data_IF_225130224513
#
_entry.id   IF_225130224513
#
_cell.length_a   1.000
_cell.length_b   1.000
_cell.length_c   1.000
_cell.angle_alpha   90.00
_cell.angle_beta   90.00
_cell.angle_gamma   90.00
#
_symmetry.space_group_name_H-M   'P 1'
#
loop_
_entity.id
_entity.type
_entity.pdbx_description
1 polymer ?
#
# COMPACT_ATOMS: atom_id res chain seq x y z
N UNK A 1 -8.95 18.58 -21.81
CA UNK A 1 -7.57 17.83 -21.48
C UNK A 1 -7.78 18.44 -19.99
N UNK A 2 -7.63 17.23 -19.26
CA UNK A 2 -7.98 17.63 -17.32
C UNK A 2 -6.91 17.31 -16.43
N UNK A 3 -6.05 17.36 -17.05
CA UNK A 3 -4.45 16.67 -16.38
C UNK A 3 -3.98 16.94 -14.99
N UNK A 4 -3.53 16.75 -14.38
CA UNK A 4 -2.55 17.37 -13.14
C UNK A 4 -3.89 17.96 -12.11
N UNK A 5 -5.09 18.09 -11.96
CA UNK A 5 -6.27 18.45 -11.75
C UNK A 5 -6.76 18.11 -10.59
N UNK A 6 -6.25 18.61 -9.50
CA UNK A 6 -6.53 18.10 -8.01
C UNK A 6 -8.48 18.26 -7.62
N UNK A 7 -9.13 19.12 -8.53
CA UNK A 7 -10.62 19.79 -8.15
C UNK A 7 -11.49 18.63 -9.20
N UNK A 8 -10.83 17.77 -10.32
CA UNK A 8 -11.35 17.18 -10.74
C UNK A 8 -11.81 15.49 -10.49
N UNK A 9 -13.25 15.72 -9.86
CA UNK A 9 -13.40 14.58 -9.42
C UNK A 9 -14.69 13.65 -9.35
N UNK A 10 -15.12 12.59 -9.08
CA UNK A 10 -16.47 11.94 -9.45
C UNK A 10 -17.49 12.65 -9.84
N UNK A 11 -17.90 13.85 -9.04
CA UNK A 11 -19.21 14.71 -9.14
C UNK A 11 -19.01 15.77 -10.53
N UNK A 12 -18.09 16.39 -10.24
CA UNK A 12 -17.18 16.76 -11.75
C UNK A 12 -17.75 16.31 -12.82
N UNK A 13 -16.98 15.01 -12.70
CA UNK A 13 -17.11 13.98 -13.87
C UNK A 13 -18.47 13.57 -14.58
N UNK A 14 -19.12 13.34 -13.50
CA UNK A 14 -20.53 13.43 -14.11
C UNK A 14 -21.59 13.94 -14.52
N UNK A 15 -21.13 15.21 -13.94
CA UNK A 15 -21.76 16.68 -14.78
C UNK A 15 -21.49 16.68 -15.55
N UNK A 16 -19.99 16.97 -16.05
CA UNK A 16 -19.50 16.83 -17.54
C UNK A 16 -19.97 15.77 -18.35
N UNK A 17 -20.57 14.31 -18.15
CA UNK A 17 -20.31 12.97 -18.56
C UNK A 17 -21.92 13.37 -19.12
N UNK A 18 -23.36 14.57 -18.38
CA UNK A 18 -24.16 14.44 -18.47
C UNK A 18 -24.11 15.83 -19.38
N UNK A 19 -23.54 17.10 -19.80
CA UNK A 19 -23.07 17.88 -20.46
C UNK A 19 -22.81 17.46 -22.03
N UNK A 20 -21.80 16.59 -22.31
CA UNK A 20 -20.99 16.45 -23.28
C UNK A 20 -21.32 14.86 -23.51
N UNK A 21 -22.38 14.36 -23.59
CA UNK A 21 -22.58 12.99 -23.54
C UNK A 21 -22.13 12.33 -24.92
N UNK A 22 -22.40 13.62 -26.08
CA UNK A 22 -22.46 13.09 -27.47
C UNK A 22 -21.71 13.55 -28.69
N UNK A 23 -21.12 15.05 -27.41
CA UNK A 23 -20.32 15.70 -28.46
C UNK A 23 -18.52 15.27 -27.72
N UNK A 24 -18.24 15.27 -26.81
CA UNK A 24 -16.52 15.09 -26.49
C UNK A 24 -16.14 13.41 -26.63
N UNK A 25 -15.06 13.49 -27.72
CA UNK A 25 -14.23 12.85 -28.68
C UNK A 25 -12.82 12.69 -27.27
N UNK A 26 -12.22 13.17 -26.81
CA UNK A 26 -11.15 12.82 -26.05
C UNK A 26 -11.29 13.55 -24.67
N UNK A 27 -10.66 12.62 -23.97
CA UNK A 27 -10.59 12.83 -22.66
C UNK A 27 -9.20 12.88 -22.23
N UNK A 28 -8.75 13.43 -21.26
CA UNK A 28 -7.48 13.40 -20.83
C UNK A 28 -7.47 13.81 -19.14
N UNK A 29 -7.48 12.28 -17.92
CA UNK A 29 -7.70 12.67 -16.64
C UNK A 29 -6.07 12.55 -15.96
N UNK A 30 -5.45 12.33 -17.21
CA UNK A 30 -3.91 12.13 -16.12
C UNK A 30 -3.24 12.93 -15.19
N UNK A 31 -2.95 12.13 -14.08
CA UNK A 31 -2.46 12.53 -12.90
C UNK A 31 -3.37 13.43 -11.56
N UNK A 32 -5.21 13.21 -12.67
CA UNK A 32 -6.20 13.65 -11.51
C UNK A 32 -6.24 12.76 -9.96
N UNK A 33 -5.92 13.65 -9.05
CA UNK A 33 -5.89 11.79 -7.84
C UNK A 33 -7.15 12.40 -7.05
N UNK A 34 -7.89 12.54 -6.98
CA UNK A 34 -9.48 13.17 -6.92
C UNK A 34 -10.81 11.95 -7.91
N UNK A 35 -10.28 11.71 -9.03
CA UNK A 35 -11.02 10.92 -9.96
C UNK A 35 -10.96 9.15 -9.39
N UNK A 36 -11.85 8.67 -8.79
CA UNK A 36 -12.28 7.73 -8.20
C UNK A 36 -13.20 6.72 -9.19
N UNK A 37 -13.90 5.31 -8.53
CA UNK A 37 -14.75 4.12 -9.57
C UNK A 37 -15.79 4.65 -9.80
N UNK A 38 -16.30 5.77 -9.23
CA UNK A 38 -17.83 6.40 -9.72
C UNK A 38 -17.73 7.38 -10.57
N UNK A 39 -16.72 8.16 -10.65
CA UNK A 39 -16.06 9.15 -11.85
C UNK A 39 -16.06 8.54 -13.01
N UNK A 40 -15.27 6.98 -12.87
CA UNK A 40 -14.62 6.32 -14.28
C UNK A 40 -16.21 5.82 -14.67
N UNK A 41 -16.69 5.13 -13.52
CA UNK A 41 -18.49 4.49 -13.92
C UNK A 41 -19.41 5.88 -14.41
N UNK A 42 -19.17 6.79 -14.42
CA UNK A 42 -20.19 7.78 -14.59
C UNK A 42 -19.94 7.76 -16.36
N UNK A 43 -18.27 7.95 -16.68
CA UNK A 43 -18.12 8.51 -17.91
C UNK A 43 -18.58 7.28 -19.21
N UNK A 44 -19.40 5.97 -18.98
CA UNK A 44 -19.83 5.71 -19.49
C UNK A 44 -21.09 5.73 -20.42
N UNK A 45 -21.43 7.28 -20.09
CA UNK A 45 -22.21 7.96 -20.78
C UNK A 45 -21.73 8.62 -21.94
N UNK A 46 -20.64 9.10 -22.28
CA UNK A 46 -19.53 9.53 -23.42
C UNK A 46 -19.93 8.56 -24.43
N UNK A 47 -21.04 8.74 -25.37
CA UNK A 47 -21.08 7.46 -26.22
C UNK A 47 -20.01 7.92 -27.57
N UNK A 48 -19.87 9.29 -27.74
CA UNK A 48 -18.92 9.66 -28.45
C UNK A 48 -17.34 9.70 -28.34
N UNK A 49 -17.44 8.93 -26.84
CA UNK A 49 -15.76 9.17 -26.78
C UNK A 49 -14.76 8.45 -27.44
N UNK A 50 -13.85 9.03 -28.03
CA UNK A 50 -12.72 7.76 -28.82
C UNK A 50 -11.51 7.73 -28.40
N UNK A 51 -10.96 8.16 -27.05
CA UNK A 51 -9.83 8.39 -26.47
C UNK A 51 -10.17 8.31 -24.89
N UNK A 52 -9.46 7.99 -24.07
CA UNK A 52 -9.84 8.00 -22.88
C UNK A 52 -8.38 7.70 -21.90
N UNK A 53 -7.75 9.16 -21.85
CA UNK A 53 -6.24 8.48 -20.81
C UNK A 53 -6.37 8.93 -19.24
N UNK A 54 -5.98 8.15 -18.62
CA UNK A 54 -6.22 7.67 -16.79
C UNK A 54 -4.29 7.36 -16.81
N UNK A 55 -3.28 7.97 -17.49
CA UNK A 55 -2.33 7.90 -16.70
C UNK A 55 -1.79 8.75 -15.57
N UNK A 56 -1.15 7.65 -14.28
CA UNK A 56 -0.43 8.00 -12.95
C UNK A 56 -1.39 8.27 -11.87
N UNK A 57 -2.87 7.93 -12.44
CA UNK A 57 -3.89 7.73 -11.19
C UNK A 57 -3.61 7.26 -9.86
N UNK A 58 -3.54 7.82 -9.19
CA UNK A 58 -3.47 6.88 -7.90
C UNK A 58 -4.05 5.60 -7.57
N UNK A 59 -3.48 4.56 -7.03
CA UNK A 59 -4.04 3.38 -6.71
C UNK A 59 -5.57 3.38 -6.19
N UNK A 60 -6.57 2.93 -6.28
CA UNK A 60 -7.72 2.66 -5.72
C UNK A 60 -8.61 1.26 -6.10
N UNK A 61 -9.83 1.25 -5.15
CA UNK A 61 -9.97 -0.22 -5.21
C UNK A 61 -10.89 -0.35 -6.70
N UNK A 62 -10.87 -1.28 -7.81
CA UNK A 62 -11.77 -1.37 -8.93
C UNK A 62 -11.59 -0.87 -10.01
N UNK A 63 -10.38 0.56 -9.57
CA UNK A 63 -10.01 0.85 -10.86
C UNK A 63 -10.32 0.72 -12.41
N UNK A 64 -9.61 -0.99 -12.46
CA UNK A 64 -9.05 -1.80 -13.44
C UNK A 64 -10.27 -2.40 -13.85
N UNK A 65 -11.10 -2.84 -12.96
CA UNK A 65 -12.87 -3.09 -12.99
C UNK A 65 -13.65 -2.25 -13.86
N UNK A 66 -13.19 -0.75 -13.19
CA UNK A 66 -14.26 0.33 -14.10
C UNK A 66 -13.83 1.14 -15.43
N UNK A 67 -12.50 0.51 -15.55
CA UNK A 67 -11.99 0.79 -16.84
C UNK A 67 -12.52 -0.09 -17.84
N UNK A 68 -12.73 -1.63 -17.67
CA UNK A 68 -13.08 -2.53 -18.04
C UNK A 68 -14.68 -2.70 -18.57
N UNK A 69 -15.37 -1.91 -17.47
CA UNK A 69 -16.83 -1.55 -17.41
C UNK A 69 -17.01 -0.66 -18.64
N UNK A 70 -16.14 0.70 -18.05
CA UNK A 70 -16.05 1.67 -19.15
C UNK A 70 -16.15 1.06 -20.78
N UNK A 71 -14.76 0.45 -21.09
CA UNK A 71 -14.83 -0.58 -22.27
C UNK A 71 -15.92 -0.93 -22.65
N UNK A 72 -16.25 -1.79 -22.16
CA UNK A 72 -17.75 -2.34 -22.72
C UNK A 72 -19.23 -1.82 -23.07
N UNK A 73 -18.94 -0.41 -22.28
CA UNK A 73 -19.95 0.56 -22.35
C UNK A 73 -19.82 1.77 -23.12
N UNK A 74 -18.86 2.07 -23.93
CA UNK A 74 -18.43 2.64 -24.42
C UNK A 74 -17.25 2.25 -25.83
N UNK A 75 -17.83 1.33 -26.88
CA UNK A 75 -17.15 0.46 -27.95
C UNK A 75 -16.83 1.72 -28.62
N UNK A 76 -15.16 0.98 -28.97
CA UNK A 76 -14.24 1.98 -29.80
C UNK A 76 -13.64 3.05 -29.16
N UNK A 77 -13.48 2.93 -27.93
CA UNK A 77 -13.22 4.29 -27.19
C UNK A 77 -11.34 3.69 -26.52
N UNK A 78 -10.67 4.32 -27.46
CA UNK A 78 -9.43 3.27 -26.44
C UNK A 78 -8.55 4.39 -25.40
N UNK A 79 -8.36 3.36 -24.62
CA UNK A 79 -8.21 3.58 -23.17
C UNK A 79 -7.29 3.42 -22.81
N UNK A 80 -6.59 4.23 -22.17
CA UNK A 80 -4.88 4.08 -22.40
C UNK A 80 -4.10 4.57 -20.47
N UNK A 81 -3.45 4.07 -19.76
CA UNK A 81 -2.93 4.25 -18.88
C UNK A 81 -3.26 3.35 -17.95
N UNK A 82 -3.82 2.46 -17.84
CA UNK A 82 -4.59 1.34 -17.00
C UNK A 82 -3.74 -0.01 -17.05
N UNK A 83 -3.15 -0.69 -15.86
CA UNK A 83 -2.83 -1.76 -16.14
C UNK A 83 -3.43 -3.02 -15.61
N UNK A 84 -4.18 -3.81 -16.59
CA UNK A 84 -4.60 -4.41 -16.24
C UNK A 84 -4.14 -6.13 -15.49
N UNK A 85 -2.72 -5.74 -15.58
CA UNK A 85 -2.11 -7.02 -14.81
C UNK A 85 -2.76 -7.50 -13.91
N UNK A 86 -2.89 -9.15 -14.14
CA UNK A 86 -3.56 -10.44 -13.12
C UNK A 86 -1.80 -10.10 -12.01
N UNK A 87 -2.70 -10.18 -10.78
CA UNK A 87 -1.44 -10.39 -10.19
C UNK A 87 -0.69 -12.15 -10.34
N UNK A 88 -0.30 -12.52 -11.49
CA UNK A 88 0.02 -14.04 -11.46
C UNK A 88 0.83 -14.49 -10.25
N UNK A 89 0.04 -15.68 -9.92
CA UNK A 89 0.09 -16.87 -8.70
C UNK A 89 1.85 -16.62 -8.60
N UNK A 90 2.37 -16.25 -9.23
CA UNK A 90 3.97 -16.33 -9.42
C UNK A 90 4.09 -15.43 -7.74
N UNK A 91 3.36 -14.25 -7.92
CA UNK A 91 3.45 -13.16 -6.68
C UNK A 91 3.41 -14.01 -5.23
N UNK A 92 2.31 -14.46 -5.15
CA UNK A 92 1.98 -14.87 -3.91
C UNK A 92 2.84 -16.67 -3.53
N UNK A 93 3.54 -17.00 -4.60
CA UNK A 93 4.29 -17.80 -3.55
C UNK A 93 5.85 -17.87 -2.82
N UNK A 94 6.48 -16.62 -3.30
CA UNK A 94 7.51 -16.17 -3.07
C UNK A 94 7.63 -15.36 -1.47
N UNK A 95 6.07 -15.16 -0.85
CA UNK A 95 5.91 -14.51 0.56
C UNK A 95 6.24 -15.53 1.37
N UNK A 96 6.21 -17.18 0.95
CA UNK A 96 6.20 -18.30 2.03
C UNK A 96 7.22 -19.00 2.77
N UNK A 97 8.75 -18.38 2.11
CA UNK A 97 9.86 -18.98 2.68
C UNK A 97 11.24 -18.66 2.70
N UNK A 98 10.79 -17.94 4.17
CA UNK A 98 12.17 -17.85 5.43
C UNK A 98 11.64 -17.46 6.67
N UNK A 99 11.96 -18.24 7.39
CA UNK A 99 12.70 -18.26 8.94
C UNK A 99 12.80 -20.02 9.60
N UNK A 100 14.42 -20.64 9.52
CA UNK A 100 14.26 -21.43 10.47
C UNK A 100 16.13 -21.70 10.63
N UNK A 101 16.45 -21.58 11.46
CA UNK A 101 17.70 -22.01 12.29
C UNK A 101 18.48 -20.64 12.39
N UNK A 102 18.88 -20.42 13.61
CA UNK A 102 19.39 -20.00 14.66
C UNK A 102 19.74 -20.52 16.38
N UNK A 103 19.63 -21.77 16.46
CA UNK A 103 19.39 -21.78 17.78
C UNK A 103 20.59 -23.20 17.67
N UNK A 104 21.61 -23.69 17.87
CA UNK A 104 23.43 -23.70 18.67
C UNK A 104 24.25 -23.23 18.49
N UNK A 105 25.07 -23.05 19.77
CA UNK A 105 26.20 -22.87 20.31
C UNK A 105 26.33 -22.79 21.22
N UNK A 106 26.37 -23.07 22.59
CA UNK A 106 26.76 -23.17 24.13
C UNK A 106 27.19 -24.00 24.70
N UNK A 107 29.09 -23.45 24.19
CA UNK A 107 29.78 -24.33 24.31
C UNK A 107 31.17 -23.66 25.01
N UNK A 108 31.41 -23.04 25.80
CA UNK A 108 32.17 -22.97 27.03
C UNK A 108 32.35 -22.88 28.28
N UNK A 109 32.59 -24.51 28.37
CA UNK A 109 33.35 -23.94 30.21
C UNK A 109 34.65 -23.87 30.47
N UNK A 110 35.12 -23.00 31.00
CA UNK A 110 36.59 -22.72 31.14
C UNK A 110 36.52 -21.90 32.65
N UNK A 111 37.00 -22.95 33.67
CA UNK A 111 36.77 -22.68 35.09
C UNK A 111 38.03 -22.03 35.71
N UNK A 112 37.88 -21.32 37.20
CA UNK A 112 38.36 -20.73 37.65
C UNK A 112 39.62 -19.71 37.67
N UNK A 113 39.43 -18.65 38.48
CA UNK A 113 40.16 -18.86 39.55
C UNK A 113 40.11 -17.25 40.89
N UNK A 114 39.84 -17.91 42.17
CA UNK A 114 40.67 -16.84 43.38
C UNK A 114 39.97 -15.63 43.55
N UNK A 115 39.39 -15.94 44.99
CA UNK A 115 39.66 -14.86 45.92
C UNK A 115 39.88 -15.47 47.15
N UNK A 116 40.43 -15.40 47.73
CA UNK A 116 40.85 -15.64 49.15
C UNK A 116 40.66 -15.40 50.10
N UNK A 117 40.57 -16.00 51.33
CA UNK A 117 40.76 -15.46 52.96
C UNK A 117 39.12 -15.83 53.81
N UNK A 118 38.88 -16.96 54.84
CA UNK A 118 38.40 -17.31 55.75
C UNK A 118 39.35 -16.19 56.60
N UNK A 119 38.25 -15.32 57.81
CA UNK A 119 38.90 -15.34 59.13
C UNK A 119 38.09 -16.35 60.30
N UNK A 120 39.14 -16.49 61.01
CA UNK A 120 38.80 -17.42 62.27
C UNK A 120 38.93 -16.11 63.83
N UNK A 121 38.41 -16.88 64.75
CA UNK A 121 38.40 -16.37 66.40
C UNK A 121 37.33 -15.68 66.46
N UNK A 122 35.86 -16.43 67.18
CA UNK A 122 35.49 -16.24 68.45
C UNK A 122 36.12 -15.14 69.12
N UNK A 123 35.12 -14.04 70.00
CA UNK A 123 34.61 -13.77 71.02
C UNK A 123 33.62 -12.72 71.46
N UNK A 124 32.65 -12.48 72.28
CA UNK A 124 32.51 -12.06 73.45
C UNK A 124 31.76 -10.91 73.79
N UNK A 125 30.35 -10.50 74.30
CA UNK A 125 29.91 -9.44 74.75
C UNK A 125 30.03 -8.05 74.49
N UNK A 126 28.55 -7.11 74.92
CA UNK A 126 28.04 -7.31 75.43
C UNK A 126 27.42 -5.44 75.64
N UNK A 127 26.87 -4.95 74.80
CA UNK A 127 25.37 -3.58 75.31
C UNK A 127 26.30 -2.46 75.50
N UNK A 128 25.76 -1.46 75.65
CA UNK A 128 25.62 0.18 76.44
C UNK A 128 26.05 0.95 75.35
N UNK A 129 25.64 2.39 75.35
CA UNK A 129 24.27 2.91 75.20
C UNK A 129 25.01 4.54 75.03
N UNK A 130 24.26 4.82 74.43
CA UNK A 130 23.77 6.95 74.71
C UNK A 130 24.93 7.29 74.04
N UNK A 131 25.11 8.34 73.29
CA UNK A 131 24.83 9.64 73.17
C UNK A 131 24.24 10.30 72.08
#
# INVERSE_FOLDING_TARGET
YLTKCRYVDDWFLSRLAHEFHDQLLFLDLSECPSVGVTGLLALTRLKSLKRLRLYNLPPFDGKEAAAMIFEENVPGCLVEGINYEIETVAGLLEAGETQQQQDDELHLIGTNNDNTQHPQDDKTRQSVQVN
#
